data_IF_392498374298
#
_entry.id   IF_392498374298
#
_cell.length_a   1.000
_cell.length_b   1.000
_cell.length_c   1.000
_cell.angle_alpha   90.00
_cell.angle_beta   90.00
_cell.angle_gamma   90.00
#
_symmetry.space_group_name_H-M   'P 1'
#
loop_
_entity.id
_entity.type
_entity.pdbx_description
1 polymer ?
#
# COMPACT_ATOMS: atom_id res chain seq x y z
N UNK A 1 -27.08 -52.07 17.91
CA UNK A 1 -27.47 -51.16 16.95
C UNK A 1 -26.34 -50.34 16.64
N UNK A 2 -25.69 -50.25 15.26
CA UNK A 2 -24.75 -49.95 14.90
C UNK A 2 -25.14 -48.67 14.54
N UNK A 3 -24.44 -47.97 14.39
CA UNK A 3 -24.76 -46.60 13.69
C UNK A 3 -24.57 -46.46 12.44
N UNK A 4 -24.99 -45.91 11.09
CA UNK A 4 -24.86 -45.81 9.63
C UNK A 4 -23.82 -44.62 9.61
N UNK A 5 -22.48 -45.23 8.63
CA UNK A 5 -21.65 -44.64 8.34
C UNK A 5 -22.07 -43.18 7.61
N UNK A 6 -21.85 -42.07 7.61
CA UNK A 6 -22.02 -41.31 6.73
C UNK A 6 -21.22 -41.61 5.35
N UNK A 7 -21.57 -41.41 4.27
CA UNK A 7 -21.16 -40.74 3.24
C UNK A 7 -20.89 -39.68 2.80
N UNK A 8 -19.07 -39.51 2.18
CA UNK A 8 -18.46 -38.57 1.88
C UNK A 8 -19.38 -37.76 1.02
N UNK A 9 -20.04 -36.81 1.41
CA UNK A 9 -20.67 -35.76 0.40
C UNK A 9 -19.59 -35.22 -0.26
N UNK A 10 -19.66 -34.83 -1.42
CA UNK A 10 -18.88 -33.73 -2.28
C UNK A 10 -19.06 -32.45 -1.45
N UNK A 11 -17.93 -31.82 -0.60
CA UNK A 11 -17.67 -30.47 -0.08
C UNK A 11 -16.88 -30.00 -1.55
N UNK A 12 -18.12 -30.18 -2.48
CA UNK A 12 -18.11 -29.11 -3.96
C UNK A 12 -17.51 -27.52 -3.15
N UNK A 13 -16.44 -27.15 -2.35
CA UNK A 13 -15.59 -26.23 -1.90
C UNK A 13 -15.94 -25.09 -2.88
N UNK A 14 -17.13 -24.40 -2.58
CA UNK A 14 -17.48 -23.19 -2.92
C UNK A 14 -16.46 -22.03 -2.70
N UNK A 15 -15.42 -22.15 -3.47
CA UNK A 15 -14.35 -20.86 -3.12
C UNK A 15 -14.61 -20.14 -3.98
N UNK A 16 -15.03 -18.64 -3.38
CA UNK A 16 -15.47 -17.70 -4.60
C UNK A 16 -14.31 -17.67 -5.58
N UNK A 17 -14.60 -17.75 -7.01
CA UNK A 17 -13.07 -17.74 -7.76
C UNK A 17 -12.50 -16.51 -7.28
N UNK A 18 -11.47 -16.87 -6.65
CA UNK A 18 -9.58 -15.88 -6.82
C UNK A 18 -10.52 -14.35 -7.39
N UNK A 19 -10.87 -13.20 -7.45
CA UNK A 19 -10.66 -12.07 -7.78
C UNK A 19 -9.27 -11.93 -8.73
N UNK A 20 -9.04 -11.74 -10.01
CA UNK A 20 -8.05 -11.72 -10.53
C UNK A 20 -6.98 -10.55 -9.87
N UNK A 21 -5.77 -11.11 -9.80
CA UNK A 21 -4.88 -9.87 -9.43
C UNK A 21 -4.89 -8.41 -9.91
N UNK A 22 -4.34 -7.99 -9.35
CA UNK A 22 -4.43 -6.28 -10.11
C UNK A 22 -3.71 -6.42 -11.34
N UNK A 23 -2.62 -7.16 -11.16
CA UNK A 23 -1.88 -7.26 -12.13
C UNK A 23 -2.24 -8.26 -13.58
N UNK A 24 -3.05 -9.04 -13.36
CA UNK A 24 -4.08 -10.18 -14.10
C UNK A 24 -5.21 -9.32 -14.89
N UNK A 25 -5.65 -8.13 -14.15
CA UNK A 25 -7.36 -7.52 -14.44
C UNK A 25 -5.95 -6.26 -14.79
N UNK A 26 -4.89 -5.72 -15.04
CA UNK A 26 -4.16 -5.00 -15.85
C UNK A 26 -3.78 -5.15 -17.23
N UNK A 27 -3.46 -6.58 -17.02
CA UNK A 27 -3.10 -7.07 -18.54
C UNK A 27 -4.23 -7.60 -19.14
N UNK A 28 -5.94 -7.21 -19.04
CA UNK A 28 -6.44 -7.54 -19.57
C UNK A 28 -7.41 -6.38 -20.23
N UNK A 29 -7.06 -5.09 -19.27
CA UNK A 29 -8.18 -3.57 -19.78
C UNK A 29 -7.15 -2.87 -20.04
N UNK A 30 -6.24 -3.16 -20.20
CA UNK A 30 -5.44 -2.53 -20.95
C UNK A 30 -5.31 -0.73 -21.15
N UNK A 31 -6.46 -0.65 -20.27
CA UNK A 31 -6.95 1.17 -19.95
C UNK A 31 -6.92 0.86 -18.56
N UNK A 32 -6.55 2.64 -17.97
CA UNK A 32 -6.03 2.96 -17.04
C UNK A 32 -8.12 3.85 -16.41
N UNK A 33 -8.84 3.21 -15.65
CA UNK A 33 -10.10 3.42 -15.09
C UNK A 33 -9.63 4.83 -14.35
N UNK A 34 -8.47 5.40 -14.29
CA UNK A 34 -8.27 7.07 -12.98
C UNK A 34 -9.45 7.69 -13.58
N UNK A 35 -9.35 8.40 -14.96
CA UNK A 35 -10.48 9.75 -14.73
C UNK A 35 -12.12 9.34 -14.89
N UNK A 36 -12.40 7.89 -15.09
CA UNK A 36 -13.62 7.56 -14.89
C UNK A 36 -14.17 7.65 -13.10
N UNK A 37 -13.41 6.86 -13.11
CA UNK A 37 -13.51 6.66 -11.08
C UNK A 37 -12.78 8.16 -10.50
N UNK A 38 -12.70 9.07 -10.86
CA UNK A 38 -12.12 10.39 -10.49
C UNK A 38 -13.20 10.91 -10.58
N UNK A 39 -14.27 11.07 -11.69
CA UNK A 39 -15.25 11.54 -12.24
C UNK A 39 -16.49 11.28 -11.26
N UNK A 40 -16.67 9.80 -10.88
CA UNK A 40 -17.62 9.27 -10.26
C UNK A 40 -17.73 9.22 -9.16
N UNK A 41 -16.03 9.40 -8.16
CA UNK A 41 -16.02 10.15 -6.76
C UNK A 41 -15.95 11.71 -6.64
N UNK A 42 -15.82 12.40 -7.58
CA UNK A 42 -16.29 13.90 -7.59
C UNK A 42 -17.71 14.20 -7.91
N UNK A 43 -17.89 13.38 -8.91
CA UNK A 43 -19.13 13.78 -9.38
C UNK A 43 -20.63 14.20 -8.81
N UNK A 44 -20.50 13.41 -7.01
CA UNK A 44 -21.67 13.46 -6.64
C UNK A 44 -20.77 14.92 -5.55
N UNK A 45 -22.17 16.22 -5.48
CA UNK A 45 -21.94 16.59 -4.83
C UNK A 45 -21.66 16.27 -3.24
N UNK A 46 -21.42 16.57 -2.52
CA UNK A 46 -20.93 15.70 -1.03
C UNK A 46 -22.68 16.17 -0.35
N UNK A 47 -23.53 14.77 -0.37
CA UNK A 47 -24.54 14.65 0.06
C UNK A 47 -24.41 14.63 1.78
N UNK A 48 -23.55 14.59 1.94
CA UNK A 48 -23.41 14.42 3.39
C UNK A 48 -23.25 16.18 3.92
N UNK A 49 -24.02 16.37 5.09
CA UNK A 49 -24.39 17.74 5.50
C UNK A 49 -22.63 18.19 6.20
N UNK A 50 -22.10 19.18 6.01
CA UNK A 50 -21.17 19.83 6.42
C UNK A 50 -21.10 20.09 7.58
N UNK A 51 -21.98 19.70 8.52
CA UNK A 51 -21.42 19.61 10.29
C UNK A 51 -20.78 17.79 10.54
N UNK A 52 -21.30 17.10 9.94
CA UNK A 52 -20.96 15.55 9.13
C UNK A 52 -19.09 15.72 8.91
N UNK A 53 -19.21 16.45 7.47
CA UNK A 53 -17.92 16.47 7.33
C UNK A 53 -17.38 17.34 8.35
N UNK A 54 -17.44 18.26 9.23
CA UNK A 54 -16.73 18.34 9.96
C UNK A 54 -16.09 17.75 11.01
N UNK A 55 -17.42 16.66 11.88
CA UNK A 55 -17.43 16.11 12.77
C UNK A 55 -16.18 14.83 12.37
N UNK A 56 -16.12 14.56 10.84
CA UNK A 56 -14.77 13.64 10.56
C UNK A 56 -13.61 14.29 10.08
N UNK A 57 -13.57 15.58 9.97
CA UNK A 57 -12.41 15.98 9.75
C UNK A 57 -11.93 16.17 11.27
N UNK A 58 -12.67 16.58 12.72
CA UNK A 58 -11.92 16.79 13.76
C UNK A 58 -11.54 15.00 13.94
N UNK A 59 -12.64 14.48 14.00
CA UNK A 59 -12.24 13.06 14.71
C UNK A 59 -10.52 12.56 14.06
N UNK A 60 -10.71 12.89 12.49
CA UNK A 60 -9.42 12.68 12.13
C UNK A 60 -8.09 13.13 12.19
N UNK A 61 -8.10 14.41 12.95
CA UNK A 61 -7.15 15.51 12.82
C UNK A 61 -6.30 14.59 13.83
N UNK A 62 -5.10 14.96 13.89
CA UNK A 62 -3.74 14.64 14.48
C UNK A 62 -3.34 13.28 14.23
N UNK A 63 -4.31 12.40 14.03
CA UNK A 63 -4.06 10.86 13.34
C UNK A 63 -2.82 10.87 12.29
N UNK A 64 -3.51 11.47 10.98
CA UNK A 64 -2.78 11.59 9.88
C UNK A 64 -1.58 12.40 10.30
N UNK A 65 -0.33 11.93 9.57
CA UNK A 65 1.16 12.18 9.41
C UNK A 65 1.33 13.92 9.23
N UNK A 66 0.19 14.04 8.22
CA UNK A 66 0.33 15.62 7.48
C UNK A 66 -0.09 16.43 8.51
N UNK A 67 -1.16 16.10 9.76
CA UNK A 67 -1.65 17.05 10.63
C UNK A 67 -0.86 17.24 11.80
N UNK A 68 0.61 16.47 11.76
CA UNK A 68 1.53 16.86 13.10
C UNK A 68 2.47 17.79 12.44
N UNK A 69 2.74 18.84 13.20
CA UNK A 69 3.58 20.05 12.94
C UNK A 69 4.87 19.22 12.59
N UNK A 70 5.21 19.63 10.66
CA UNK A 70 6.48 19.57 10.83
C UNK A 70 7.22 20.57 11.42
N UNK A 71 7.82 19.47 12.58
CA UNK A 71 8.88 20.36 13.37
C UNK A 71 9.94 20.31 12.43
N UNK A 72 10.51 21.63 11.71
CA UNK A 72 11.17 21.66 10.69
C UNK A 72 12.97 21.45 11.22
N UNK A 73 12.91 20.15 11.41
CA UNK A 73 14.46 19.24 11.64
C UNK A 73 15.00 20.27 10.70
N UNK A 74 16.56 21.30 11.01
CA UNK A 74 16.74 21.79 10.51
C UNK A 74 17.88 20.21 9.63
N UNK A 75 17.63 20.33 8.69
CA UNK A 75 18.62 19.01 7.38
C UNK A 75 19.86 18.97 8.12
N UNK A 76 19.94 17.38 8.98
CA UNK A 76 21.31 17.19 9.47
C UNK A 76 22.28 17.10 7.94
N UNK A 77 23.11 17.92 8.12
CA UNK A 77 24.25 17.90 7.31
C UNK A 77 24.51 16.48 7.17
N UNK A 78 24.96 15.83 6.03
CA UNK A 78 25.03 14.00 5.58
C UNK A 78 26.61 14.66 6.87
N UNK A 79 26.56 13.44 7.48
CA UNK A 79 27.32 12.92 8.53
C UNK A 79 28.08 12.01 7.53
N UNK A 80 29.56 12.70 7.04
CA UNK A 80 30.55 11.67 6.10
C UNK A 80 30.36 10.26 6.27
N UNK A 81 30.10 9.90 5.20
CA UNK A 81 29.99 8.49 4.98
C UNK A 81 31.17 8.03 5.59
N UNK A 82 30.95 7.16 6.71
CA UNK A 82 32.02 5.99 7.37
C UNK A 82 33.08 5.06 6.31
N UNK A 83 32.52 5.09 5.10
CA UNK A 83 33.57 4.42 3.87
C UNK A 83 34.17 6.24 3.07
N UNK A 84 35.79 6.18 3.43
CA UNK A 84 35.86 6.79 2.14
C UNK A 84 36.78 5.87 0.64
N UNK A 85 36.62 6.71 -0.09
CA UNK A 85 37.18 6.56 -1.74
C UNK A 85 38.61 5.30 -0.94
N UNK A 86 39.31 6.00 -0.24
CA UNK A 86 40.26 5.05 0.29
C UNK A 86 39.90 3.91 0.70
N UNK A 87 39.38 3.41 1.45
CA UNK A 87 38.94 2.06 1.60
C UNK A 87 38.19 1.69 0.64
N UNK A 88 37.20 1.69 -0.46
CA UNK A 88 36.88 1.29 -1.39
C UNK A 88 38.32 0.67 -2.02
N UNK A 89 39.52 1.43 -2.75
CA UNK A 89 40.41 1.09 -3.33
C UNK A 89 40.97 -0.34 -2.86
N UNK A 90 41.23 0.16 -0.97
CA UNK A 90 41.57 -0.77 -0.69
C UNK A 90 40.98 -2.59 -0.74
N UNK A 91 39.81 -2.32 -0.48
CA UNK A 91 39.18 -3.44 -0.78
C UNK A 91 39.15 -4.03 -2.20
N UNK A 92 38.83 -3.25 -3.09
CA UNK A 92 39.38 -3.18 -5.03
C UNK A 92 40.64 -4.41 -4.55
N UNK A 93 41.66 -4.22 -4.09
CA UNK A 93 43.07 -4.49 -4.36
C UNK A 93 43.31 -6.00 -3.49
N UNK A 94 42.36 -6.04 -2.56
CA UNK A 94 42.42 -6.89 -1.53
C UNK A 94 41.81 -7.90 -2.05
N UNK A 95 40.84 -8.00 -2.77
CA UNK A 95 39.65 -8.90 -3.57
C UNK A 95 39.87 -9.22 -4.86
N UNK A 96 40.25 -8.22 -5.42
CA UNK A 96 40.26 -7.62 -7.23
C UNK A 96 41.96 -7.87 -7.59
N UNK A 97 42.53 -7.97 -6.87
CA UNK A 97 44.16 -7.74 -7.09
C UNK A 97 44.58 -7.48 -8.32
N UNK A 98 44.49 -6.24 -8.57
CA UNK A 98 45.16 -5.77 -9.59
C UNK A 98 45.42 -6.39 -11.13
#
# INVERSE_FOLDING_TARGET
>A
MRRPRRLPGSDSEMTPPCLPSTAEFQKRECRGYLGVNLKFMTSARSTVPESVTQQIVHQNRGRKACDRPVAKKKKKKAEGTVFTEEDFQKFQQEYFGS
#
